data_IF_415549944804
#
_entry.id   IF_415549944804
#
_cell.length_a   1.000
_cell.length_b   1.000
_cell.length_c   1.000
_cell.angle_alpha   90.00
_cell.angle_beta   90.00
_cell.angle_gamma   90.00
#
_symmetry.space_group_name_H-M   'P 1'
#
loop_
_entity.id
_entity.type
_entity.pdbx_description
1 polymer ?
#
# COMPACT_ATOMS: atom_id res chain seq x y z
N UNK A 1 -31.53 -3.57 -40.29
CA UNK A 1 -31.89 -3.36 -38.73
C UNK A 1 -30.93 -3.78 -38.45
N UNK A 2 -29.72 -3.17 -37.98
CA UNK A 2 -28.53 -3.92 -36.48
C UNK A 2 -29.31 -3.05 -35.42
N UNK A 3 -28.95 -3.58 -34.39
CA UNK A 3 -29.34 -3.42 -33.19
C UNK A 3 -28.93 -1.84 -32.35
N UNK A 4 -29.33 -1.36 -31.46
CA UNK A 4 -28.43 0.00 -31.18
C UNK A 4 -28.05 0.07 -29.93
N UNK A 5 -27.19 -0.97 -29.96
CA UNK A 5 -25.90 -0.67 -28.65
C UNK A 5 -24.14 -0.46 -29.51
N UNK A 6 -24.52 -0.23 -30.14
CA UNK A 6 -22.73 0.03 -31.28
C UNK A 6 -22.35 1.74 -30.33
N UNK A 7 -22.43 2.40 -29.52
CA UNK A 7 -22.55 3.74 -29.14
C UNK A 7 -21.79 3.63 -27.68
N UNK A 8 -20.92 3.31 -27.75
CA UNK A 8 -20.14 2.63 -26.21
C UNK A 8 -18.68 2.72 -26.42
N UNK A 9 -18.32 2.36 -27.83
CA UNK A 9 -16.66 2.46 -28.05
C UNK A 9 -16.31 3.52 -28.64
N UNK A 10 -15.72 4.63 -28.37
CA UNK A 10 -15.39 5.70 -29.13
C UNK A 10 -13.76 4.78 -29.13
N UNK A 11 -13.91 4.72 -30.88
CA UNK A 11 -12.38 4.18 -31.51
C UNK A 11 -11.63 5.72 -30.88
N UNK A 12 -10.25 5.50 -29.95
CA UNK A 12 -8.85 6.08 -29.48
C UNK A 12 -8.58 5.67 -30.96
N UNK A 13 -8.24 7.21 -31.47
CA UNK A 13 -7.17 7.24 -32.44
C UNK A 13 -5.53 7.04 -31.42
N UNK A 14 -5.09 5.93 -32.02
CA UNK A 14 -4.25 5.12 -31.81
C UNK A 14 -2.78 6.18 -30.98
N UNK A 15 -2.90 6.54 -29.38
CA UNK A 15 -2.55 7.04 -28.85
C UNK A 15 -1.38 6.79 -27.53
N UNK A 16 -0.39 5.77 -28.34
CA UNK A 16 0.43 5.54 -27.34
C UNK A 16 0.39 4.51 -26.55
N UNK A 17 1.33 3.02 -26.69
CA UNK A 17 1.07 2.09 -25.71
C UNK A 17 0.82 2.75 -24.53
N UNK A 18 -0.02 2.78 -23.81
CA UNK A 18 -0.22 3.16 -22.36
C UNK A 18 1.14 2.65 -21.39
N UNK A 19 2.10 3.15 -20.98
CA UNK A 19 3.10 2.66 -20.20
C UNK A 19 3.17 3.09 -19.13
N UNK A 20 3.44 1.68 -17.96
CA UNK A 20 3.19 1.61 -16.84
C UNK A 20 3.79 2.54 -16.16
N UNK A 21 2.71 3.34 -15.06
CA UNK A 21 3.80 3.96 -14.02
C UNK A 21 4.93 3.32 -13.63
N UNK A 22 6.39 4.04 -13.51
CA UNK A 22 7.60 3.72 -13.16
C UNK A 22 7.22 3.38 -11.76
N UNK A 23 7.05 2.26 -11.51
CA UNK A 23 7.10 0.97 -10.76
C UNK A 23 8.00 1.47 -9.42
N UNK A 24 8.19 1.24 -8.47
CA UNK A 24 9.04 1.85 -7.25
C UNK A 24 10.13 0.12 -7.60
N UNK A 25 11.09 0.55 -7.29
CA UNK A 25 12.13 -0.82 -7.32
C UNK A 25 11.92 -1.93 -7.00
N UNK A 26 12.38 -3.00 -7.93
CA UNK A 26 11.84 -4.51 -7.92
C UNK A 26 12.08 -5.21 -6.69
N UNK A 27 11.28 -5.09 -5.38
CA UNK A 27 11.27 -5.72 -4.13
C UNK A 27 12.14 -6.98 -4.56
N UNK A 28 12.81 -7.29 -3.42
CA UNK A 28 13.48 -8.49 -3.34
C UNK A 28 13.15 -9.18 -1.94
N UNK A 29 12.78 -8.35 -1.38
CA UNK A 29 12.73 -9.33 0.08
C UNK A 29 11.19 -8.61 1.16
N UNK A 30 10.49 -9.73 1.57
CA UNK A 30 9.06 -9.55 2.28
C UNK A 30 10.08 -9.38 4.27
N UNK A 31 9.62 -8.25 4.58
CA UNK A 31 9.73 -7.83 6.01
C UNK A 31 8.33 -8.54 6.61
N UNK A 32 7.39 -8.93 6.13
CA UNK A 32 5.93 -9.09 6.77
C UNK A 32 6.47 -10.88 6.99
N UNK A 33 7.61 -11.23 6.11
CA UNK A 33 7.71 -12.94 6.01
C UNK A 33 8.84 -12.95 7.34
N UNK A 34 9.67 -12.01 7.29
CA UNK A 34 10.81 -12.23 8.62
C UNK A 34 10.09 -11.87 9.52
N UNK A 35 10.33 -13.22 10.55
CA UNK A 35 9.57 -13.31 12.11
C UNK A 35 10.72 -12.61 13.37
N UNK A 36 9.57 -11.90 13.57
CA UNK A 36 10.17 -10.98 14.93
C UNK A 36 8.90 -10.12 15.96
N UNK A 37 9.56 -10.49 17.24
CA UNK A 37 9.16 -9.79 18.36
C UNK A 37 8.50 -8.35 18.08
N UNK A 38 7.08 -7.50 18.39
CA UNK A 38 6.44 -6.36 18.43
C UNK A 38 6.10 -6.08 19.85
N UNK A 39 6.85 -5.50 20.33
CA UNK A 39 6.46 -4.48 21.57
C UNK A 39 4.83 -4.36 21.75
N UNK A 40 4.05 -4.59 22.59
CA UNK A 40 2.54 -4.39 23.22
C UNK A 40 2.23 -3.18 22.30
N UNK A 41 2.86 -2.21 23.21
CA UNK A 41 2.65 -0.80 22.60
C UNK A 41 2.36 -0.58 21.06
N UNK A 42 3.31 -1.46 20.45
CA UNK A 42 3.84 -1.04 18.85
C UNK A 42 2.55 -1.80 18.58
N UNK A 43 2.26 -2.84 18.74
CA UNK A 43 0.85 -3.84 18.30
C UNK A 43 -0.21 -3.24 18.46
N UNK A 44 -0.54 -2.30 19.61
CA UNK A 44 -1.92 -1.38 19.92
C UNK A 44 -1.93 -0.52 19.05
N UNK A 45 -0.45 0.34 19.29
CA UNK A 45 -0.26 1.55 17.61
C UNK A 45 -0.56 1.48 16.55
N UNK A 46 -0.56 0.46 15.96
CA UNK A 46 -0.62 -0.97 15.04
C UNK A 46 -2.39 -0.81 14.68
N UNK A 47 -3.13 -1.22 15.48
CA UNK A 47 -4.46 -1.99 15.71
C UNK A 47 -5.13 -0.44 15.68
N UNK A 48 -4.87 0.58 16.25
CA UNK A 48 -5.17 2.12 16.17
C UNK A 48 -5.43 2.60 14.88
N UNK A 49 -4.14 2.41 14.12
CA UNK A 49 -3.44 3.07 12.81
C UNK A 49 -4.67 2.19 12.14
N UNK A 50 -4.89 0.90 12.34
CA UNK A 50 -5.44 0.28 10.94
C UNK A 50 -7.14 0.84 11.20
N UNK A 51 -7.25 0.92 12.60
CA UNK A 51 -9.26 1.04 12.53
C UNK A 51 -9.06 2.63 12.15
N UNK A 52 -7.93 3.45 12.11
CA UNK A 52 -8.32 5.07 12.13
C UNK A 52 -8.32 4.93 10.38
N UNK A 53 -7.55 4.17 9.29
CA UNK A 53 -7.45 4.37 8.41
C UNK A 53 -8.77 3.33 7.61
N UNK A 54 -9.60 2.49 8.38
CA UNK A 54 -10.41 2.46 7.84
C UNK A 54 -11.68 2.56 7.93
N UNK A 55 -11.63 3.79 9.08
CA UNK A 55 -12.99 5.10 9.60
C UNK A 55 -12.13 6.19 8.57
N UNK A 56 -11.17 6.39 8.29
CA UNK A 56 -10.69 7.27 7.29
C UNK A 56 -10.86 7.33 5.84
N UNK A 57 -11.38 6.23 5.36
CA UNK A 57 -11.54 5.27 3.99
C UNK A 57 -13.13 5.67 3.90
N UNK A 58 -13.75 5.38 4.96
CA UNK A 58 -15.41 5.19 4.85
C UNK A 58 -15.96 6.72 5.05
N UNK A 59 -15.24 7.33 5.87
CA UNK A 59 -15.94 8.95 5.96
C UNK A 59 -14.98 9.79 4.67
N UNK A 60 -14.21 9.74 4.03
CA UNK A 60 -13.34 10.72 2.95
C UNK A 60 -13.40 10.18 1.50
N UNK A 61 -12.92 10.26 0.62
CA UNK A 61 -12.43 9.94 -0.94
C UNK A 61 -11.30 9.88 -0.79
N UNK A 62 -10.66 8.78 -1.46
CA UNK A 62 -9.14 8.26 -1.60
C UNK A 62 -8.40 9.16 -1.97
N UNK A 63 -8.82 9.85 -2.83
CA UNK A 63 -8.45 10.92 -3.16
C UNK A 63 -7.18 12.07 -2.36
N UNK A 64 -8.50 12.61 -1.15
CA UNK A 64 -8.30 13.24 0.11
C UNK A 64 -7.16 12.38 1.28
N UNK A 65 -7.63 11.13 1.34
CA UNK A 65 -6.33 10.36 1.70
C UNK A 65 -5.19 10.31 1.48
N UNK A 66 -4.95 10.03 -0.13
CA UNK A 66 -3.75 10.26 -0.96
C UNK A 66 -2.93 11.88 -0.49
N UNK A 67 -3.83 12.62 -1.05
CA UNK A 67 -3.42 14.01 -0.79
C UNK A 67 -2.52 14.15 0.56
N UNK A 68 -3.58 14.10 1.55
CA UNK A 68 -3.15 14.02 3.18
C UNK A 68 -1.90 13.30 3.30
N UNK A 69 -1.56 11.94 2.53
CA UNK A 69 -0.44 11.63 3.13
C UNK A 69 0.87 11.84 2.70
N UNK A 70 0.80 12.51 0.81
CA UNK A 70 1.43 12.83 0.34
C UNK A 70 1.95 14.25 0.90
N UNK A 71 1.55 14.98 1.68
CA UNK A 71 1.83 15.63 2.16
C UNK A 71 2.33 15.73 3.45
N UNK A 72 2.21 14.69 4.29
CA UNK A 72 2.83 14.15 5.06
C UNK A 72 4.15 13.37 4.51
N UNK A 73 4.40 12.77 3.77
CA UNK A 73 5.54 12.55 3.18
C UNK A 73 6.91 13.22 3.09
N UNK A 74 6.17 14.38 2.77
CA UNK A 74 7.31 15.65 2.37
C UNK A 74 7.66 16.33 3.13
N UNK A 75 6.69 16.60 4.50
CA UNK A 75 6.83 17.05 5.82
C UNK A 75 7.76 16.05 6.91
N UNK A 76 8.24 14.66 6.24
CA UNK A 76 8.62 14.33 7.06
C UNK A 76 10.53 14.12 7.01
N UNK A 77 11.25 14.34 7.89
CA UNK A 77 12.66 14.43 7.88
C UNK A 77 13.43 13.77 8.33
N UNK A 78 12.84 12.81 9.25
CA UNK A 78 13.76 12.10 10.01
C UNK A 78 14.64 10.90 9.59
N UNK A 79 15.71 11.11 9.87
CA UNK A 79 16.55 10.19 9.83
C UNK A 79 16.96 9.43 10.86
N UNK A 80 16.61 7.91 10.68
CA UNK A 80 17.23 6.77 12.18
C UNK A 80 17.60 5.99 10.99
N UNK A 81 17.79 4.48 11.86
CA UNK A 81 17.61 3.05 11.00
C UNK A 81 16.24 2.95 10.79
N UNK A 82 16.63 3.12 9.35
CA UNK A 82 15.03 3.09 8.54
C UNK A 82 14.68 1.42 8.55
N UNK A 83 15.43 0.32 8.26
CA UNK A 83 15.59 -1.05 8.28
C UNK A 83 15.18 -1.60 10.01
N UNK A 84 15.75 -1.05 10.68
CA UNK A 84 15.14 -1.49 12.28
C UNK A 84 13.87 -1.46 12.33
N UNK A 85 13.15 0.08 11.73
CA UNK A 85 11.90 0.60 12.27
C UNK A 85 11.01 0.01 11.48
N UNK A 86 11.44 -0.52 9.66
CA UNK A 86 10.65 -1.10 8.68
C UNK A 86 10.18 -2.31 9.75
N UNK A 87 11.50 -3.30 9.92
CA UNK A 87 11.42 -4.67 11.19
C UNK A 87 10.24 -4.44 11.99
N UNK A 88 9.96 -3.62 12.65
CA UNK A 88 9.14 -3.35 13.92
C UNK A 88 8.37 -3.24 13.42
N UNK A 89 7.97 -2.10 12.31
CA UNK A 89 6.58 -2.12 11.71
C UNK A 89 5.87 -3.11 11.37
N UNK A 90 6.34 -4.15 10.42
CA UNK A 90 6.04 -5.32 9.61
C UNK A 90 5.71 -6.52 10.83
N UNK A 91 6.59 -6.60 11.79
CA UNK A 91 6.23 -7.30 12.94
C UNK A 91 5.05 -7.12 13.60
N UNK A 92 4.73 -5.63 13.88
CA UNK A 92 3.56 -5.29 14.45
C UNK A 92 2.57 -5.46 14.05
N UNK A 93 2.51 -4.85 12.28
CA UNK A 93 1.23 -5.27 11.76
C UNK A 93 1.02 -7.21 11.44
N UNK A 94 1.85 -8.07 11.16
CA UNK A 94 2.22 -9.22 11.61
C UNK A 94 0.98 -9.48 12.78
N UNK A 95 1.73 -9.57 14.21
CA UNK A 95 0.99 -9.25 15.31
C UNK A 95 -0.54 -9.06 15.01
N UNK A 96 -0.80 -7.41 14.53
CA UNK A 96 -2.06 -6.89 14.44
C UNK A 96 -3.06 -8.14 13.77
N UNK A 97 -2.59 -8.48 12.81
CA UNK A 97 -3.53 -9.59 11.69
C UNK A 97 -4.26 -10.52 12.47
N UNK A 98 -3.35 -11.00 13.86
CA UNK A 98 -3.82 -12.06 14.44
C UNK A 98 -5.45 -11.64 15.14
N UNK A 99 -5.45 -10.12 15.38
CA UNK A 99 -6.29 -9.59 16.16
C UNK A 99 -7.61 -8.96 15.08
N UNK A 100 -7.34 -8.02 14.39
CA UNK A 100 -8.30 -7.83 13.25
C UNK A 100 -8.68 -8.00 11.55
N UNK A 101 -7.85 -9.85 11.23
CA UNK A 101 -7.82 -10.26 10.47
C UNK A 101 -7.17 -9.66 9.33
N UNK A 102 -6.16 -10.22 8.10
CA UNK A 102 -5.81 -9.70 6.88
C UNK A 102 -6.71 -9.47 5.75
N UNK A 103 -7.62 -10.20 5.33
CA UNK A 103 -8.73 -10.45 4.34
C UNK A 103 -9.17 -8.87 4.17
N UNK A 104 -9.60 -8.91 3.01
CA UNK A 104 -9.97 -7.78 2.04
C UNK A 104 -9.98 -6.69 2.61
N UNK A 105 -9.01 -6.00 3.45
CA UNK A 105 -8.45 -4.88 4.04
C UNK A 105 -7.18 -4.23 3.86
N UNK A 106 -6.32 -4.76 2.54
CA UNK A 106 -4.92 -4.29 2.00
C UNK A 106 -5.03 -2.44 1.90
N UNK A 107 -5.77 -1.77 1.61
CA UNK A 107 -5.63 -0.57 1.30
C UNK A 107 -5.52 0.16 2.26
N UNK A 108 -6.23 -0.05 3.66
CA UNK A 108 -6.41 0.35 4.84
C UNK A 108 -5.31 0.35 5.52
N UNK A 109 -4.78 -1.09 5.44
CA UNK A 109 -3.72 -1.77 6.06
C UNK A 109 -2.34 -1.48 5.56
N UNK A 110 -1.98 -0.92 4.36
CA UNK A 110 -1.04 -0.17 4.02
C UNK A 110 -0.80 0.99 3.72
N UNK A 111 -2.14 1.79 4.29
CA UNK A 111 -2.25 3.09 4.88
C UNK A 111 -1.89 3.23 6.41
N UNK A 112 -2.13 2.03 7.24
CA UNK A 112 -1.92 2.24 8.73
C UNK A 112 -0.59 2.04 8.86
N UNK A 113 0.40 1.19 8.30
CA UNK A 113 1.61 0.81 7.85
C UNK A 113 2.05 2.07 7.70
N UNK A 114 2.18 2.44 6.00
CA UNK A 114 3.09 3.62 5.58
C UNK A 114 2.83 4.91 6.40
N UNK A 115 1.41 4.89 7.41
CA UNK A 115 1.43 5.93 8.27
C UNK A 115 2.14 5.71 9.42
N UNK A 116 2.68 4.81 9.86
CA UNK A 116 3.36 4.26 11.17
C UNK A 116 4.85 4.52 10.93
N UNK A 117 5.58 3.91 9.66
CA UNK A 117 6.77 4.34 8.66
C UNK A 117 7.13 5.38 9.12
N UNK A 118 6.20 6.44 8.38
CA UNK A 118 6.18 8.24 8.19
C UNK A 118 6.37 9.00 9.85
N UNK A 119 5.81 8.24 11.09
CA UNK A 119 6.32 8.19 12.03
C UNK A 119 7.47 8.22 13.29
N UNK A 120 8.24 7.28 11.78
CA UNK A 120 9.43 6.61 12.77
C UNK A 120 9.94 7.61 11.99
N UNK A 121 9.87 8.26 11.25
CA UNK A 121 10.59 9.20 9.66
C UNK A 121 11.18 8.26 8.84
N UNK A 122 10.53 7.66 8.91
CA UNK A 122 11.17 6.09 7.38
C UNK A 122 10.37 6.33 6.25
N UNK A 123 10.88 7.26 5.60
CA UNK A 123 10.03 7.04 3.81
C UNK A 123 9.62 5.57 3.24
N UNK A 124 8.50 5.51 2.67
CA UNK A 124 8.08 4.48 2.61
C UNK A 124 7.54 4.69 0.78
N UNK A 125 7.14 3.91 0.26
CA UNK A 125 5.82 4.20 -0.61
C UNK A 125 4.79 3.23 -0.51
N UNK A 126 3.51 4.31 -1.06
CA UNK A 126 2.32 3.10 -0.88
C UNK A 126 2.24 2.69 -2.28
N UNK A 127 1.93 1.70 -3.07
CA UNK A 127 1.77 0.96 -3.89
C UNK A 127 0.52 0.42 -4.24
N UNK A 128 -0.47 1.18 -5.40
CA UNK A 128 -1.89 0.33 -5.73
C UNK A 128 -0.97 -0.67 -7.24
N UNK A 129 -1.27 -1.57 -6.94
CA UNK A 129 -1.31 -2.50 -7.95
C UNK A 129 -3.01 -2.74 -8.87
N UNK A 130 -3.13 -3.33 -9.83
CA UNK A 130 -4.03 -3.84 -10.73
C UNK A 130 -3.25 -5.10 -11.43
N UNK A 131 -4.47 -6.37 -11.34
CA UNK A 131 -4.76 -7.61 -11.98
C UNK A 131 -5.42 -7.48 -12.99
N UNK A 132 -5.52 -8.07 -14.23
CA UNK A 132 -6.39 -8.03 -14.99
C UNK A 132 -7.28 -9.07 -14.99
N UNK A 133 -6.74 -10.55 -14.71
CA UNK A 133 -7.39 -11.56 -15.50
C UNK A 133 -6.92 -12.40 -14.32
N UNK A 134 -7.98 -12.83 -13.06
CA UNK A 134 -9.30 -12.02 -12.98
C UNK A 134 -8.69 -10.76 -12.82
N UNK A 135 -9.78 -9.54 -12.62
CA UNK A 135 -9.43 -7.85 -12.78
C UNK A 135 -9.09 -8.13 -10.59
N UNK A 136 -8.46 -7.71 -10.17
CA UNK A 136 -8.29 -7.51 -8.96
C UNK A 136 -6.97 -6.01 -8.76
N UNK A 137 -7.92 -5.52 -7.76
CA UNK A 137 -6.96 -4.50 -7.11
C UNK A 137 -6.34 -4.74 -6.07
N UNK A 138 -4.90 -4.32 -5.87
CA UNK A 138 -4.15 -4.27 -4.18
C UNK A 138 -3.11 -3.35 -3.87
N UNK A 139 -2.91 -3.16 -2.70
CA UNK A 139 -2.59 -1.91 -2.07
C UNK A 139 -1.52 -2.63 -0.93
N UNK A 140 -0.03 -2.17 -1.47
CA UNK A 140 1.31 -2.39 -0.53
C UNK A 140 2.11 -1.52 0.00
N UNK A 141 3.34 -1.72 0.71
CA UNK A 141 4.23 -0.42 1.06
C UNK A 141 5.28 -1.08 0.80
N UNK A 142 5.76 -0.52 0.49
CA UNK A 142 7.55 -0.49 -0.16
C UNK A 142 8.39 0.28 0.61
N UNK A 143 9.56 0.07 0.89
CA UNK A 143 11.11 0.86 1.35
C UNK A 143 12.26 0.17 0.53
N UNK A 144 12.08 0.71 -0.74
CA UNK A 144 13.63 0.38 -1.56
C UNK A 144 13.10 -0.80 -1.66
N UNK A 145 13.74 -1.90 -1.79
CA UNK A 145 13.46 -3.14 -2.16
C UNK A 145 13.06 -4.03 -1.31
N UNK A 146 12.56 -3.20 -0.38
CA UNK A 146 11.85 -4.48 0.76
C UNK A 146 10.02 -3.80 0.69
N UNK A 147 9.43 -5.33 0.71
CA UNK A 147 8.22 -4.88 0.73
C UNK A 147 7.84 -4.82 2.77
N UNK A 148 7.04 -4.43 3.05
CA UNK A 148 7.06 -4.32 4.42
C UNK A 148 5.65 -5.02 5.23
N UNK A 149 4.29 -4.98 4.30
CA UNK A 149 2.85 -5.31 5.26
C UNK A 149 2.40 -6.82 4.03
N UNK A 150 2.97 -7.29 2.92
CA UNK A 150 2.91 -8.07 1.80
C UNK A 150 4.03 -8.87 1.55
N UNK A 151 3.54 -10.17 0.74
CA UNK A 151 5.02 -10.91 0.65
C UNK A 151 5.24 -10.50 -1.37
N UNK A 152 6.38 -10.94 -1.28
CA UNK A 152 6.77 -11.11 -3.00
C UNK A 152 6.04 -11.65 -4.08
N UNK A 153 5.69 -12.83 -3.71
CA UNK A 153 4.66 -13.18 -4.57
C UNK A 153 3.16 -12.83 -4.91
N UNK A 154 3.02 -12.01 -3.77
CA UNK A 154 1.60 -11.34 -4.11
C UNK A 154 1.88 -10.24 -4.62
N UNK A 155 2.64 -9.58 -4.93
CA UNK A 155 3.16 -7.83 -5.25
C UNK A 155 3.35 -8.36 -6.45
N UNK A 156 4.63 -9.48 -6.99
CA UNK A 156 4.52 -9.52 -8.63
C UNK A 156 3.74 -9.85 -9.09
N UNK A 157 2.52 -10.15 -8.67
CA UNK A 157 1.04 -10.39 -9.72
C UNK A 157 0.42 -9.20 -9.68
N UNK A 158 0.78 -8.23 -9.21
CA UNK A 158 0.31 -6.71 -9.92
C UNK A 158 1.12 -5.79 -10.81
N UNK A 159 0.26 -5.10 -11.13
CA UNK A 159 1.14 -4.01 -12.19
C UNK A 159 1.01 -2.39 -11.20
N UNK A 160 1.89 -2.12 -11.31
CA UNK A 160 1.86 -0.89 -10.31
C UNK A 160 0.71 0.36 -11.35
N UNK A 161 -0.19 0.58 -10.40
CA UNK A 161 -0.71 1.73 -11.20
C UNK A 161 -0.91 3.14 -10.43
N UNK A 162 -0.51 3.32 -9.08
CA UNK A 162 -0.11 4.37 -8.62
C UNK A 162 0.78 3.96 -7.67
N UNK A 163 2.17 4.71 -7.12
CA UNK A 163 3.00 4.92 -6.48
C UNK A 163 3.09 6.69 -5.89
N UNK A 164 2.82 6.54 -4.26
CA UNK A 164 2.65 8.11 -4.04
C UNK A 164 3.74 7.87 -2.78
#
# INVERSE_FOLDING_TARGET
MPPPLARLLHHLPDPGTPLPCPGPERARISLAAEGGSASPATVVQMVARRLTSRAALRLWSLERVIARWRARKTCSTRGGDADAMAKRVASAYRASTLILGSHDHCLPDSLAVASQLLRYGVRAELVLGVKLDPFQAHCWVQMGDAVVNDSLDATRLFTPVLVV
#
